data_IF_574673304406
#
_entry.id   IF_574673304406
#
_cell.length_a   1.000
_cell.length_b   1.000
_cell.length_c   1.000
_cell.angle_alpha   90.00
_cell.angle_beta   90.00
_cell.angle_gamma   90.00
#
_symmetry.space_group_name_H-M   'P 1'
#
loop_
_entity.id
_entity.type
_entity.pdbx_description
1 polymer ?
#
# COMPACT_ATOMS: atom_id res chain seq x y z
N UNK A 1 13.82 -11.52 -6.88
CA UNK A 1 13.86 -11.71 -5.50
C UNK A 1 12.86 -12.07 -5.24
N UNK A 2 12.98 -12.58 -3.92
CA UNK A 2 11.74 -14.15 -3.50
C UNK A 2 10.47 -13.32 -3.26
N UNK A 3 9.47 -13.86 -3.86
CA UNK A 3 8.03 -13.12 -3.40
C UNK A 3 7.63 -12.86 -2.13
N UNK A 4 8.45 -13.11 -1.15
CA UNK A 4 7.97 -12.31 0.24
C UNK A 4 8.87 -11.28 0.34
N UNK A 5 9.89 -11.28 -0.01
CA UNK A 5 10.47 -9.62 0.22
C UNK A 5 10.32 -8.68 -0.73
N UNK A 6 9.35 -8.57 -1.82
CA UNK A 6 8.98 -8.01 -2.55
C UNK A 6 7.47 -7.83 -1.64
N UNK A 7 6.64 -8.41 -1.41
CA UNK A 7 5.52 -7.89 -0.35
C UNK A 7 5.97 -7.36 1.10
N UNK A 8 6.99 -7.97 1.23
CA UNK A 8 7.34 -7.11 2.41
C UNK A 8 7.90 -5.70 2.67
N UNK A 9 8.44 -5.50 1.67
CA UNK A 9 8.95 -4.33 0.71
C UNK A 9 7.30 -3.30 1.12
N UNK A 10 6.82 -3.97 -0.05
CA UNK A 10 5.46 -2.93 -0.36
C UNK A 10 4.75 -2.80 0.93
N UNK A 11 4.86 -3.58 2.02
CA UNK A 11 4.14 -3.20 3.01
C UNK A 11 4.99 -2.25 3.83
N UNK A 12 6.32 -2.14 3.79
CA UNK A 12 6.65 -1.36 4.57
C UNK A 12 6.69 -0.15 4.23
N UNK A 13 6.71 0.09 2.69
CA UNK A 13 6.82 1.38 1.90
C UNK A 13 4.96 2.13 2.08
N UNK A 14 4.21 0.68 1.96
CA UNK A 14 2.77 1.44 2.14
C UNK A 14 2.53 1.93 3.88
N UNK A 15 3.11 1.35 4.67
CA UNK A 15 2.89 1.77 5.97
C UNK A 15 3.64 3.14 6.29
N UNK A 16 4.44 2.86 5.55
CA UNK A 16 5.38 4.64 5.62
C UNK A 16 4.41 5.67 5.00
N UNK A 17 3.84 5.51 3.97
CA UNK A 17 2.98 6.89 3.52
C UNK A 17 2.13 6.48 4.43
N UNK A 18 0.69 5.69 4.90
CA UNK A 18 -0.13 5.27 5.43
C UNK A 18 0.65 6.13 6.82
N UNK A 19 1.60 6.16 7.54
CA UNK A 19 1.94 6.36 8.91
C UNK A 19 1.85 8.48 8.61
N UNK A 20 2.70 9.03 7.69
CA UNK A 20 3.53 9.59 7.04
C UNK A 20 1.78 11.04 7.06
N UNK A 21 0.89 10.41 6.09
CA UNK A 21 -0.32 11.13 5.76
C UNK A 21 -1.00 11.04 7.06
N UNK A 22 -1.18 10.30 8.02
CA UNK A 22 -1.80 10.09 9.13
C UNK A 22 -1.21 11.25 10.16
N UNK A 23 -0.42 11.15 10.20
CA UNK A 23 0.74 12.10 11.49
C UNK A 23 0.55 13.47 10.49
N UNK A 24 0.42 13.81 9.40
CA UNK A 24 0.31 14.85 8.67
C UNK A 24 -1.34 15.49 8.91
N UNK A 25 -2.07 14.85 9.30
CA UNK A 25 -3.62 14.96 9.07
C UNK A 25 -3.99 15.67 10.72
N UNK A 26 -3.06 14.66 11.72
CA UNK A 26 -3.10 14.32 12.97
C UNK A 26 -2.41 16.05 13.52
N UNK A 27 -1.62 16.59 12.53
CA UNK A 27 -1.25 18.15 13.02
C UNK A 27 -2.16 18.96 12.72
N UNK A 28 -2.64 18.44 12.22
CA UNK A 28 -3.59 19.46 11.53
C UNK A 28 -5.13 19.66 11.66
N UNK A 29 -5.33 18.64 13.07
CA UNK A 29 -6.36 18.06 14.09
C UNK A 29 -7.46 17.65 13.12
N UNK A 30 -7.12 17.25 12.12
CA UNK A 30 -8.45 16.43 11.39
C UNK A 30 -8.34 15.20 11.89
N UNK A 31 -7.37 14.66 12.82
CA UNK A 31 -7.51 12.83 13.19
C UNK A 31 -6.84 13.50 14.20
N UNK A 32 -7.49 12.01 14.77
CA UNK A 32 -6.78 11.59 16.46
C UNK A 32 -5.41 11.92 16.25
N UNK A 33 -4.68 11.70 17.48
CA UNK A 33 -3.45 11.79 17.59
C UNK A 33 -2.87 10.20 17.08
N UNK A 34 -1.55 10.15 16.78
CA UNK A 34 -1.13 9.13 16.19
C UNK A 34 -0.85 8.54 18.07
N UNK A 35 -1.28 7.31 17.85
CA UNK A 35 -0.51 6.41 19.47
C UNK A 35 -0.23 5.43 18.73
N UNK A 36 0.63 4.93 19.50
CA UNK A 36 1.74 3.57 19.80
C UNK A 36 0.58 2.68 19.21
N UNK A 37 -0.95 2.28 19.79
CA UNK A 37 -1.78 1.41 19.70
C UNK A 37 -2.31 1.46 17.80
N UNK A 38 -2.83 2.99 17.68
CA UNK A 38 -2.65 2.95 16.16
C UNK A 38 -1.98 2.74 15.41
N UNK A 39 -0.72 3.18 15.34
CA UNK A 39 0.39 2.71 14.39
C UNK A 39 0.41 0.91 14.30
N UNK A 40 0.40 0.43 15.37
CA UNK A 40 0.12 -0.83 15.22
C UNK A 40 -1.08 -1.18 14.59
N UNK A 41 -2.30 -0.41 14.91
CA UNK A 41 -3.12 -0.97 13.84
C UNK A 41 -3.11 -0.92 12.71
N UNK A 42 -2.55 0.18 12.34
CA UNK A 42 -2.16 0.55 10.78
C UNK A 42 -1.42 -0.24 10.21
N UNK A 43 -0.19 -1.13 10.97
CA UNK A 43 0.63 -1.95 10.47
C UNK A 43 -0.24 -3.55 10.44
N UNK A 44 -0.97 -3.44 11.32
CA UNK A 44 -1.73 -4.88 11.12
C UNK A 44 -2.53 -4.83 9.42
N UNK A 45 -3.44 -3.35 9.57
CA UNK A 45 -4.02 -3.13 8.01
C UNK A 45 -3.34 -3.23 7.12
N UNK A 46 -2.26 -2.80 6.90
CA UNK A 46 -1.35 -2.63 5.41
C UNK A 46 -0.78 -4.34 5.40
N UNK A 47 -0.11 -4.78 6.47
CA UNK A 47 -0.03 -6.42 6.45
C UNK A 47 -1.44 -7.49 6.07
N UNK A 48 -2.55 -6.90 6.06
CA UNK A 48 -3.56 -7.84 5.92
C UNK A 48 -3.16 -7.69 4.20
N UNK A 49 -3.77 -6.09 3.64
CA UNK A 49 -3.89 -5.58 2.25
C UNK A 49 -2.89 -6.29 1.62
N UNK A 50 -1.09 -6.68 2.21
CA UNK A 50 -0.14 -7.28 1.51
C UNK A 50 -0.60 -8.42 1.19
N UNK A 51 -1.15 -9.58 2.26
CA UNK A 51 -1.46 -10.97 1.95
C UNK A 51 -2.88 -10.73 1.74
N UNK A 52 -3.65 -9.93 1.58
CA UNK A 52 -4.74 -10.12 0.51
C UNK A 52 -4.67 -9.82 -0.80
N UNK A 53 -3.42 -9.17 -1.32
CA UNK A 53 -2.77 -8.90 -2.49
C UNK A 53 -2.17 -10.25 -3.24
N UNK A 54 -1.27 -10.94 -1.95
CA UNK A 54 -0.70 -12.26 -2.72
C UNK A 54 -1.69 -13.26 -3.17
N UNK A 55 -2.53 -13.23 -3.09
CA UNK A 55 -4.01 -14.04 -3.26
C UNK A 55 -4.45 -13.63 -4.58
N UNK A 56 -4.88 -12.19 -4.78
CA UNK A 56 -5.25 -11.74 -5.73
C UNK A 56 -4.51 -11.68 -7.12
N UNK A 57 -3.05 -11.10 -6.70
CA UNK A 57 -2.14 -11.45 -7.83
C UNK A 57 -1.87 -12.45 -8.43
N UNK A 58 -2.45 -13.55 -7.98
CA UNK A 58 -2.25 -15.39 -8.22
C UNK A 58 -3.32 -15.36 -9.71
N UNK A 59 -4.29 -14.34 -9.56
CA UNK A 59 -4.83 -14.56 -10.82
C UNK A 59 -4.86 -13.55 -11.96
N UNK A 60 -4.76 -14.49 -13.01
CA UNK A 60 -3.90 -13.48 -14.54
C UNK A 60 -4.87 -12.90 -14.57
N UNK A 61 -4.90 -11.36 -14.45
CA UNK A 61 -5.57 -10.58 -14.94
C UNK A 61 -5.09 -10.14 -16.52
N UNK A 62 -5.90 -10.15 -17.81
CA UNK A 62 -5.82 -9.80 -19.10
C UNK A 62 -5.54 -8.97 -19.27
N UNK A 63 -5.70 -7.59 -18.45
CA UNK A 63 -5.32 -6.29 -18.84
C UNK A 63 -5.18 -5.53 -17.38
N UNK A 64 -4.56 -4.15 -17.46
CA UNK A 64 -3.87 -3.97 -16.98
C UNK A 64 -5.25 -3.12 -15.39
N UNK A 65 -6.58 -2.42 -16.39
CA UNK A 65 -7.74 -2.14 -15.60
C UNK A 65 -8.27 -2.59 -14.64
N UNK A 66 -8.22 -4.21 -15.03
CA UNK A 66 -9.32 -5.11 -13.83
C UNK A 66 -8.02 -5.38 -12.54
N UNK A 67 -6.63 -5.46 -13.12
CA UNK A 67 -6.26 -5.68 -11.82
C UNK A 67 -6.14 -4.22 -10.63
N UNK A 68 -6.39 -2.90 -11.42
CA UNK A 68 -5.99 -1.92 -10.46
C UNK A 68 -7.31 -1.75 -9.78
N UNK A 69 -8.43 -1.87 -10.70
CA UNK A 69 -9.75 -2.30 -9.96
C UNK A 69 -9.11 -3.42 -8.55
N UNK A 70 -8.98 -4.55 -8.63
CA UNK A 70 -9.33 -5.50 -8.14
C UNK A 70 -8.45 -5.46 -6.76
N UNK A 71 -7.24 -4.52 -7.15
CA UNK A 71 -6.38 -4.01 -5.74
C UNK A 71 -7.10 -2.86 -4.91
N UNK A 72 -7.52 -2.41 -5.73
CA UNK A 72 -8.60 -0.91 -5.18
C UNK A 72 -9.25 -1.28 -4.40
N UNK A 73 -10.29 -3.07 -4.48
CA UNK A 73 -11.31 -3.08 -3.73
C UNK A 73 -11.05 -3.95 -2.80
N UNK A 74 -9.47 -4.52 -2.86
CA UNK A 74 -9.05 -5.18 -2.01
C UNK A 74 -8.56 -3.99 -0.62
N UNK A 75 -7.82 -2.91 -1.05
CA UNK A 75 -7.62 -2.19 -0.06
C UNK A 75 -8.41 -1.68 0.60
N UNK A 76 -9.52 -1.21 0.09
CA UNK A 76 -10.68 -0.35 0.36
C UNK A 76 -11.27 -1.27 1.71
N UNK A 77 -11.69 -3.11 1.21
CA UNK A 77 -12.17 -3.93 1.91
C UNK A 77 -11.14 -4.33 2.81
N UNK A 78 -9.69 -4.15 2.87
CA UNK A 78 -9.02 -4.67 4.72
C UNK A 78 -9.25 -3.63 5.33
N UNK A 79 -9.24 -1.98 4.69
CA UNK A 79 -9.25 -0.72 5.52
C UNK A 79 -10.82 -0.64 6.26
N UNK A 80 -11.81 -1.04 5.73
CA UNK A 80 -13.15 -1.22 6.20
C UNK A 80 -13.19 -2.41 7.17
N UNK A 81 -12.95 -3.37 6.36
CA UNK A 81 -13.28 -4.47 7.37
C UNK A 81 -12.35 -4.50 9.15
N UNK A 82 -10.83 -4.19 8.54
CA UNK A 82 -9.85 -3.96 9.95
C UNK A 82 -10.70 -2.63 10.65
N UNK A 83 -10.75 -1.47 10.12
CA UNK A 83 -11.20 -0.71 10.96
C UNK A 83 -12.88 -0.51 11.31
N UNK A 84 -13.80 -1.44 10.86
CA UNK A 84 -14.97 -1.91 11.47
C UNK A 84 -14.55 -2.96 13.08
N UNK A 85 -13.46 -3.83 12.51
CA UNK A 85 -13.53 -4.82 13.59
C UNK A 85 -12.94 -4.10 14.79
N UNK A 86 -11.98 -3.02 14.38
CA UNK A 86 -11.03 -2.50 15.72
C UNK A 86 -11.76 -1.21 16.08
N UNK A 87 -12.51 -1.00 15.70
CA UNK A 87 -12.99 0.45 15.77
C UNK A 87 -11.84 1.61 15.63
N UNK A 88 -10.99 1.87 14.40
CA UNK A 88 -9.92 2.40 14.15
C UNK A 88 -10.78 3.76 13.99
N UNK A 89 -11.97 3.92 13.36
CA UNK A 89 -12.86 5.18 13.20
C UNK A 89 -14.19 4.77 12.74
N UNK A 90 -14.94 6.12 13.27
CA UNK A 90 -16.46 6.16 12.90
C UNK A 90 -16.72 5.82 11.75
N UNK A 91 -18.09 4.84 11.56
CA UNK A 91 -18.23 4.24 10.38
C UNK A 91 -19.73 5.28 9.73
N UNK A 92 -19.18 6.33 9.98
CA UNK A 92 -19.97 7.39 8.93
C UNK A 92 -19.96 7.70 7.50
N UNK A 93 -20.52 8.30 6.56
CA UNK A 93 -20.84 8.45 5.20
C UNK A 93 -20.09 9.51 4.60
N UNK A 94 -19.61 10.46 5.97
CA UNK A 94 -18.14 10.94 5.64
C UNK A 94 -17.16 10.48 5.98
N UNK A 95 -16.73 10.00 6.47
CA UNK A 95 -15.52 9.09 7.53
C UNK A 95 -15.56 8.19 5.68
N UNK A 96 -16.00 7.27 5.63
CA UNK A 96 -16.30 6.16 4.61
C UNK A 96 -15.62 7.07 3.17
N UNK A 97 -15.94 8.00 2.86
CA UNK A 97 -16.07 8.83 1.22
C UNK A 97 -14.28 9.34 1.68
N UNK A 98 -14.06 10.19 2.92
CA UNK A 98 -12.67 10.48 3.12
C UNK A 98 -11.44 9.53 2.93
N UNK A 99 -11.76 8.29 3.81
CA UNK A 99 -10.94 7.31 4.06
C UNK A 99 -10.61 6.42 2.90
N UNK A 100 -11.89 6.43 1.99
CA UNK A 100 -12.21 5.42 0.67
C UNK A 100 -10.99 6.49 -0.28
N UNK A 101 -11.21 8.10 -0.30
CA UNK A 101 -10.32 8.37 -0.65
C UNK A 101 -9.10 8.50 -0.74
N UNK A 102 -8.98 8.15 0.68
CA UNK A 102 -7.18 8.36 1.09
C UNK A 102 -6.61 7.23 0.39
N UNK A 103 -7.46 6.35 0.26
CA UNK A 103 -6.91 5.00 0.41
C UNK A 103 -6.64 4.49 -1.10
N UNK A 104 -7.01 5.36 -2.06
CA UNK A 104 -6.69 5.63 -3.49
C UNK A 104 -5.78 6.44 -3.62
N UNK A 105 -5.57 7.27 -2.93
CA UNK A 105 -4.35 8.07 -3.05
C UNK A 105 -2.94 7.50 -2.82
N UNK A 106 -2.91 6.75 -1.69
CA UNK A 106 -1.82 6.36 -0.90
C UNK A 106 -1.41 5.21 -1.67
N UNK A 107 -2.94 3.97 -2.72
CA UNK A 107 -2.49 3.17 -3.65
C UNK A 107 -1.35 3.24 -4.58
N UNK A 108 -1.85 5.14 -5.45
CA UNK A 108 -1.22 5.28 -6.38
C UNK A 108 0.33 5.66 -5.96
N UNK A 109 0.20 6.04 -4.74
CA UNK A 109 1.42 6.84 -4.22
C UNK A 109 2.62 5.51 -4.10
N UNK A 110 1.93 4.60 -3.62
CA UNK A 110 2.65 3.24 -3.42
C UNK A 110 2.84 2.63 -4.70
N UNK A 111 2.49 2.57 -5.90
CA UNK A 111 2.26 1.88 -7.12
C UNK A 111 3.23 2.66 -7.71
N UNK A 112 3.71 4.55 -8.07
CA UNK A 112 4.64 5.00 -8.62
C UNK A 112 6.07 4.50 -8.05
N UNK A 113 5.91 4.84 -6.64
CA UNK A 113 7.51 4.00 -6.21
C UNK A 113 7.57 3.12 -6.63
N UNK A 114 7.23 2.06 -6.84
CA UNK A 114 7.24 0.68 -7.21
C UNK A 114 7.65 0.40 -8.84
N UNK A 115 7.02 1.40 -9.48
CA UNK A 115 7.07 1.53 -10.69
C UNK A 115 8.73 1.91 -11.18
N UNK A 116 8.75 2.99 -10.24
CA UNK A 116 10.55 3.68 -9.82
C UNK A 116 11.37 2.94 -10.08
N UNK A 117 11.24 1.66 -8.82
CA UNK A 117 12.65 0.97 -8.07
C UNK A 117 12.23 -0.03 -9.36
N UNK A 118 11.50 -0.86 -9.49
CA UNK A 118 11.61 -1.34 -10.64
C UNK A 118 12.59 -0.69 -12.13
N UNK A 119 11.85 0.15 -12.49
CA UNK A 119 12.93 0.51 -13.50
C UNK A 119 14.38 0.89 -13.16
N UNK A 120 14.91 1.56 -11.52
CA UNK A 120 16.35 1.85 -11.52
C UNK A 120 16.65 -0.09 -11.32
N UNK A 121 16.32 -0.97 -10.53
CA UNK A 121 16.51 -2.48 -10.83
C UNK A 121 16.80 -2.79 -12.10
N UNK A 122 15.97 -2.41 -12.89
CA UNK A 122 16.39 -2.93 -14.53
C UNK A 122 17.73 -1.91 -15.14
N UNK A 123 17.35 -0.77 -14.84
CA UNK A 123 19.15 -0.14 -15.21
C UNK A 123 19.88 -0.42 -14.41
N UNK A 124 20.22 -1.35 -13.24
CA UNK A 124 21.16 -1.89 -12.59
C UNK A 124 21.31 -3.13 -13.12
N UNK A 125 20.93 -3.76 -13.57
CA UNK A 125 20.53 -5.43 -13.97
C UNK A 125 21.38 -4.98 -15.33
N UNK A 126 20.69 -3.95 -16.07
CA UNK A 126 21.70 -3.46 -17.10
C UNK A 126 22.90 -2.94 -17.39
N UNK A 127 23.27 -2.53 -16.54
CA UNK A 127 24.65 -1.47 -16.24
C UNK A 127 25.70 -2.92 -15.72
N UNK A 128 25.33 -4.27 -14.83
CA UNK A 128 25.67 -5.60 -14.68
C UNK A 128 26.28 -6.39 -15.81
N UNK A 129 25.28 -6.12 -17.09
CA UNK A 129 25.39 -7.11 -18.32
C UNK A 129 26.21 -6.37 -19.11
N UNK A 130 26.49 -4.98 -19.25
CA UNK A 130 27.16 -4.42 -20.22
C UNK A 130 28.55 -4.49 -19.79
N UNK A 131 29.45 -3.93 -18.45
CA UNK A 131 30.26 -3.73 -18.00
C UNK A 131 31.03 -5.90 -17.99
N UNK A 132 29.76 -6.83 -17.78
CA UNK A 132 30.54 -7.90 -18.11
C UNK A 132 30.69 -8.80 -19.42
N UNK A 133 29.95 -7.65 -20.16
CA UNK A 133 30.68 -8.02 -21.86
C UNK A 133 31.55 -7.12 -22.37
N UNK A 134 32.23 -6.23 -21.66
CA UNK A 134 33.31 -5.00 -22.26
C UNK A 134 34.56 -5.67 -21.70
N UNK A 135 34.54 -7.03 -21.04
CA UNK A 135 35.24 -7.91 -19.77
C UNK A 135 36.01 -9.04 -20.73
#
# INVERSE_FOLDING_TARGET
MTQFKTYFTIDCISFTFVILIFSGLSLLDLLPPLTTLIALQIFAMTTCIAFLMTLTDRIPWNSLWPSILVDIGTVLFSVFTIGWLFHVFPMDWPNFTVISGMSVVVYFAVYGVLIIKDRVDADKINQQIQSKHHK
#
